data_IF_169613982505
#
_entry.id   IF_169613982505
#
_cell.length_a   1.000
_cell.length_b   1.000
_cell.length_c   1.000
_cell.angle_alpha   90.00
_cell.angle_beta   90.00
_cell.angle_gamma   90.00
#
_symmetry.space_group_name_H-M   'P 1'
#
loop_
_entity.id
_entity.type
_entity.pdbx_description
1 polymer ?
#
# COMPACT_ATOMS: atom_id res chain seq x y z
N UNK A 1 -21.45 -18.52 17.44
CA UNK A 1 -21.05 -17.69 18.38
C UNK A 1 -20.19 -16.77 17.29
N UNK A 2 -20.45 -15.32 16.75
CA UNK A 2 -19.34 -14.77 15.94
C UNK A 2 -17.84 -14.74 16.40
N UNK A 3 -16.93 -14.23 15.37
CA UNK A 3 -15.79 -13.81 16.03
C UNK A 3 -15.77 -12.67 16.50
N UNK A 4 -16.58 -11.53 16.55
CA UNK A 4 -17.16 -10.39 17.51
C UNK A 4 -17.59 -10.78 18.47
N UNK A 5 -18.21 -11.49 19.19
CA UNK A 5 -18.65 -11.87 20.13
C UNK A 5 -17.59 -12.82 20.89
N UNK A 6 -16.17 -13.03 20.59
CA UNK A 6 -14.85 -13.27 21.52
C UNK A 6 -14.10 -11.99 21.46
N UNK A 7 -14.17 -10.68 20.27
CA UNK A 7 -13.53 -9.96 20.47
C UNK A 7 -14.04 -9.03 21.30
N UNK A 8 -15.00 -8.68 21.76
CA UNK A 8 -16.12 -8.00 22.40
C UNK A 8 -16.25 -7.99 23.68
N UNK A 9 -16.37 -9.02 23.93
CA UNK A 9 -16.60 -9.35 25.35
C UNK A 9 -16.09 -8.69 26.53
N UNK A 10 -15.37 -8.21 26.54
CA UNK A 10 -14.16 -7.47 27.85
C UNK A 10 -15.07 -6.10 27.92
N UNK A 11 -15.83 -5.58 27.55
CA UNK A 11 -16.33 -3.90 27.26
C UNK A 11 -17.17 -3.89 29.01
N UNK A 12 -16.93 -2.94 29.78
CA UNK A 12 -17.53 -2.20 31.44
C UNK A 12 -19.13 -1.69 30.14
N UNK A 13 -19.76 -2.13 31.11
CA UNK A 13 -21.52 -2.09 30.57
C UNK A 13 -21.95 -0.49 31.11
N UNK A 14 -21.65 0.46 31.45
CA UNK A 14 -22.08 1.64 31.82
C UNK A 14 -21.72 2.90 31.52
N UNK A 15 -22.25 3.28 30.81
CA UNK A 15 -22.19 4.78 29.89
C UNK A 15 -23.05 5.53 30.41
N UNK A 16 -22.95 6.34 31.45
CA UNK A 16 -23.77 7.10 32.31
C UNK A 16 -23.82 8.98 31.48
N UNK A 17 -22.33 9.29 31.04
CA UNK A 17 -22.50 10.51 30.78
C UNK A 17 -21.18 10.41 29.31
N UNK A 18 -21.59 10.08 28.32
CA UNK A 18 -20.74 10.57 26.85
C UNK A 18 -20.88 11.65 26.33
N UNK A 19 -20.01 12.61 25.91
CA UNK A 19 -20.45 13.39 24.91
C UNK A 19 -19.72 13.23 24.08
N UNK A 20 -20.62 13.24 22.78
CA UNK A 20 -19.92 13.27 21.48
C UNK A 20 -18.85 14.61 20.88
N UNK A 21 -17.88 14.25 20.84
CA UNK A 21 -16.45 15.04 20.72
C UNK A 21 -17.08 15.89 19.39
N UNK A 22 -17.33 15.62 18.50
CA UNK A 22 -17.99 15.96 17.10
C UNK A 22 -19.20 16.14 16.54
N UNK A 23 -20.06 16.60 16.07
CA UNK A 23 -20.74 17.20 15.57
C UNK A 23 -21.17 16.29 14.43
N UNK A 24 -19.71 15.61 14.06
CA UNK A 24 -19.91 14.92 12.42
C UNK A 24 -19.60 13.39 13.21
N UNK A 25 -20.38 12.41 13.40
CA UNK A 25 -20.43 11.16 12.36
C UNK A 25 -19.47 11.03 11.38
N UNK A 26 -18.32 10.58 11.13
CA UNK A 26 -18.20 10.09 9.86
C UNK A 26 -18.67 9.02 9.93
N UNK A 27 -19.90 8.94 9.09
CA UNK A 27 -20.22 8.26 7.94
C UNK A 27 -18.84 8.08 7.06
N UNK A 28 -18.76 6.56 7.29
CA UNK A 28 -17.94 5.66 5.75
C UNK A 28 -19.06 5.82 4.79
N UNK A 29 -19.71 6.63 4.23
CA UNK A 29 -20.39 6.41 3.15
C UNK A 29 -19.58 5.33 2.45
N UNK A 30 -19.66 4.64 1.43
CA UNK A 30 -19.43 4.00 0.51
C UNK A 30 -18.83 4.55 -0.75
N UNK A 31 -18.37 5.68 0.03
CA UNK A 31 -17.36 6.86 -1.00
C UNK A 31 -16.58 6.43 -1.52
N UNK A 32 -16.78 5.71 -2.52
CA UNK A 32 -15.65 5.30 -3.31
C UNK A 32 -16.00 4.82 -4.13
N UNK A 33 -17.03 3.85 -4.32
CA UNK A 33 -17.79 3.33 -5.40
C UNK A 33 -17.66 4.02 -6.57
N UNK A 34 -18.00 5.14 -6.95
CA UNK A 34 -17.57 6.20 -7.75
C UNK A 34 -16.35 6.15 -8.18
N UNK A 35 -15.41 6.55 -7.29
CA UNK A 35 -14.05 7.00 -7.77
C UNK A 35 -13.13 5.55 -7.97
N UNK A 36 -13.26 4.43 -7.04
CA UNK A 36 -12.64 3.01 -6.74
C UNK A 36 -13.57 2.35 -8.53
N UNK A 37 -14.84 2.49 -8.86
CA UNK A 37 -15.04 1.61 -10.07
C UNK A 37 -14.09 2.11 -10.93
N UNK A 38 -13.06 3.15 -11.35
CA UNK A 38 -12.42 3.43 -12.33
C UNK A 38 -10.92 2.48 -12.16
N UNK A 39 -10.98 2.04 -13.11
CA UNK A 39 -9.75 0.89 -13.64
C UNK A 39 -8.30 1.72 -13.01
N UNK A 40 -7.97 2.71 -13.72
CA UNK A 40 -6.92 3.52 -13.38
C UNK A 40 -6.52 3.87 -11.45
N UNK A 41 -7.50 4.12 -10.88
CA UNK A 41 -7.61 4.26 -9.56
C UNK A 41 -7.52 2.87 -8.85
N UNK A 42 -7.77 1.82 -9.13
CA UNK A 42 -8.10 0.52 -8.87
C UNK A 42 -6.37 -0.05 -9.10
N UNK A 43 -5.92 -0.01 -10.51
CA UNK A 43 -4.38 -0.21 -10.63
C UNK A 43 -3.59 0.18 -9.66
N UNK A 44 -3.74 1.45 -9.61
CA UNK A 44 -3.03 2.23 -8.80
C UNK A 44 -3.13 2.19 -7.18
N UNK A 45 -3.65 1.80 -6.65
CA UNK A 45 -4.02 1.28 -5.57
C UNK A 45 -3.62 0.07 -4.86
N UNK A 46 -3.85 -1.36 -6.06
CA UNK A 46 -3.35 -2.09 -5.83
C UNK A 46 -1.88 -2.33 -5.92
N UNK A 47 -1.11 -1.35 -7.23
CA UNK A 47 0.28 -1.29 -7.23
C UNK A 47 0.97 -0.52 -5.83
N UNK A 48 0.00 -0.28 -5.05
CA UNK A 48 0.39 0.14 -3.78
C UNK A 48 0.34 -0.85 -2.52
N UNK A 49 -0.47 -1.64 -2.73
CA UNK A 49 -1.09 -2.52 -1.96
C UNK A 49 -0.39 -3.88 -2.12
N UNK A 50 -0.01 -4.07 -3.38
CA UNK A 50 1.30 -5.20 -3.41
C UNK A 50 2.90 -5.06 -3.17
N UNK A 51 3.03 -3.75 -3.06
CA UNK A 51 4.32 -3.18 -2.22
C UNK A 51 4.37 -3.60 -0.97
N UNK A 52 3.24 -2.96 0.03
CA UNK A 52 3.21 -3.01 1.51
C UNK A 52 3.01 -4.21 1.61
N UNK A 53 1.91 -5.09 1.16
CA UNK A 53 2.25 -6.68 1.55
C UNK A 53 2.97 -7.42 1.83
N UNK A 54 4.50 -7.21 0.75
CA UNK A 54 5.52 -7.85 1.41
C UNK A 54 6.44 -7.47 2.26
N UNK A 55 6.18 -6.43 3.06
CA UNK A 55 7.23 -5.94 3.80
C UNK A 55 6.91 -7.07 5.02
N UNK A 56 7.87 -7.28 6.29
CA UNK A 56 7.35 -8.40 7.19
C UNK A 56 7.90 -7.33 8.59
N UNK A 57 7.15 -7.04 9.13
CA UNK A 57 6.46 -6.46 10.82
C UNK A 57 7.44 -7.37 11.32
N UNK A 58 8.13 -6.27 11.93
CA UNK A 58 9.14 -7.35 12.95
C UNK A 58 9.48 -6.02 14.38
N UNK A 59 9.13 -6.69 15.72
CA UNK A 59 9.52 -6.03 16.79
C UNK A 59 11.28 -6.04 16.88
N UNK A 60 11.65 -4.59 17.29
CA UNK A 60 12.79 -4.48 17.30
C UNK A 60 12.37 -3.33 18.91
N UNK A 61 14.23 -3.94 19.28
CA UNK A 61 14.60 -2.98 20.59
C UNK A 61 16.10 -2.25 19.70
N UNK A 62 16.23 -0.74 20.03
CA UNK A 62 17.09 -0.04 20.43
C UNK A 62 18.02 -0.37 21.48
N UNK A 63 18.92 -1.35 20.75
CA UNK A 63 20.33 -1.51 21.95
C UNK A 63 21.17 -0.62 21.07
N UNK A 64 21.82 0.48 21.85
CA UNK A 64 23.34 1.28 21.79
C UNK A 64 23.30 1.84 20.44
N UNK A 65 21.98 2.56 20.01
CA UNK A 65 21.81 2.92 18.43
C UNK A 65 21.52 1.71 17.23
N UNK A 66 21.50 0.52 17.65
CA UNK A 66 21.55 -0.50 17.18
C UNK A 66 19.97 -1.37 16.88
N UNK A 67 19.41 -1.36 15.71
CA UNK A 67 18.12 -2.20 16.05
C UNK A 67 18.54 -4.06 15.99
N UNK A 68 17.96 -4.42 17.32
CA UNK A 68 18.15 -6.05 17.75
C UNK A 68 16.58 -6.66 17.59
N UNK A 69 16.41 -7.16 16.85
CA UNK A 69 14.87 -8.21 16.90
C UNK A 69 14.83 -8.83 18.27
N UNK A 70 13.62 -8.97 18.42
CA UNK A 70 12.94 -9.18 19.92
C UNK A 70 12.00 -10.61 18.87
N UNK A 71 12.72 -11.58 19.02
CA UNK A 71 11.72 -12.73 18.43
C UNK A 71 10.56 -13.01 18.78
N UNK A 72 11.09 -13.10 20.58
CA UNK A 72 10.66 -14.17 21.27
C UNK A 72 9.05 -13.22 21.80
N UNK A 73 9.13 -12.12 21.96
CA UNK A 73 7.57 -11.49 22.43
C UNK A 73 6.28 -11.70 21.65
N UNK A 74 5.55 -11.67 22.23
CA UNK A 74 3.90 -11.51 21.84
C UNK A 74 4.13 -11.14 21.01
N UNK A 75 4.27 -9.50 20.88
CA UNK A 75 4.29 -8.66 19.72
C UNK A 75 4.90 -9.41 18.62
N UNK A 76 5.90 -9.70 18.26
CA UNK A 76 6.64 -10.80 17.26
C UNK A 76 5.48 -11.76 16.70
N UNK A 77 5.20 -12.54 17.53
CA UNK A 77 4.24 -13.64 17.45
C UNK A 77 3.05 -13.50 16.40
N UNK A 78 2.65 -12.19 17.27
CA UNK A 78 1.37 -11.75 16.03
C UNK A 78 1.46 -11.16 15.00
N UNK A 79 2.76 -10.47 15.39
CA UNK A 79 3.21 -9.68 14.09
C UNK A 79 3.19 -10.48 12.34
N UNK A 80 3.88 -11.88 12.83
CA UNK A 80 4.35 -13.26 12.49
C UNK A 80 2.72 -13.72 11.75
N UNK A 81 1.90 -13.67 12.55
CA UNK A 81 0.80 -14.54 12.66
C UNK A 81 -0.26 -13.78 13.33
N UNK A 82 -1.12 -12.58 12.66
CA UNK A 82 -2.01 -12.22 13.38
C UNK A 82 -3.11 -12.00 13.58
N UNK A 83 -3.72 -13.28 12.81
CA UNK A 83 -5.28 -13.67 13.48
C UNK A 83 -5.48 -15.17 12.35
N UNK A 84 -6.37 -16.09 13.48
CA UNK A 84 -6.56 -17.15 12.88
C UNK A 84 -7.02 -17.14 11.24
N UNK A 85 -7.42 -16.02 10.66
CA UNK A 85 -8.38 -16.01 9.25
C UNK A 85 -7.47 -15.72 8.39
N UNK A 86 -5.91 -14.50 8.50
CA UNK A 86 -4.97 -14.45 7.62
C UNK A 86 -3.95 -14.17 7.84
N UNK A 87 -3.02 -14.41 7.03
CA UNK A 87 -1.55 -14.37 6.87
C UNK A 87 -1.56 -12.75 7.28
N UNK A 88 0.48 -12.64 7.60
CA UNK A 88 0.65 -11.29 7.80
C UNK A 88 0.68 -10.84 6.52
N UNK A 89 0.99 -11.47 5.13
CA UNK A 89 0.72 -10.35 3.84
C UNK A 89 -0.86 -9.88 3.71
N UNK A 90 -1.70 -10.71 3.89
CA UNK A 90 -3.47 -10.32 4.11
C UNK A 90 -3.51 -9.39 4.62
N UNK A 91 -3.56 -9.44 6.43
CA UNK A 91 -3.20 -8.46 7.03
C UNK A 91 -3.02 -7.44 6.75
N UNK A 92 -1.54 -7.29 5.99
CA UNK A 92 -0.91 -5.96 5.94
C UNK A 92 -1.83 -5.02 4.27
N UNK A 93 -2.06 -6.22 3.32
CA UNK A 93 -2.90 -6.04 2.66
C UNK A 93 -4.41 -4.97 2.37
N UNK A 94 -5.06 -5.95 3.74
CA UNK A 94 -6.53 -5.63 4.31
C UNK A 94 -6.73 -4.12 4.66
N UNK A 95 -4.90 -3.85 5.61
CA UNK A 95 -4.96 -2.45 6.68
C UNK A 95 -4.86 -1.57 5.13
N UNK A 96 -3.65 -1.74 4.27
CA UNK A 96 -3.34 -0.86 3.50
C UNK A 96 -4.68 -0.45 2.54
N UNK A 97 -5.43 -1.37 2.09
CA UNK A 97 -6.58 -1.28 1.45
C UNK A 97 -7.74 -0.14 2.14
N UNK A 98 -7.95 -0.46 3.33
CA UNK A 98 -8.71 0.14 4.74
C UNK A 98 -8.13 1.80 4.39
N UNK A 99 -6.98 1.85 4.57
CA UNK A 99 -5.84 2.95 5.04
C UNK A 99 -6.33 3.73 3.54
N UNK A 100 -5.96 3.39 2.45
CA UNK A 100 -5.78 4.02 1.05
C UNK A 100 -7.55 4.31 0.92
N UNK A 101 -8.39 3.53 1.12
CA UNK A 101 -9.62 3.78 0.73
C UNK A 101 -10.77 5.25 1.71
N UNK A 102 -10.08 4.82 2.88
CA UNK A 102 -10.65 5.58 3.56
C UNK A 102 -10.30 6.73 4.07
N UNK A 103 -8.68 7.13 4.37
CA UNK A 103 -7.88 7.58 5.06
C UNK A 103 -7.42 7.30 6.50
N UNK A 104 -8.28 6.01 6.83
CA UNK A 104 -8.58 5.91 8.19
C UNK A 104 -8.84 4.36 8.09
N UNK A 105 -7.56 3.77 8.78
CA UNK A 105 -7.60 2.31 9.00
C UNK A 105 -7.66 1.53 10.41
N UNK A 106 -8.59 1.56 11.35
CA UNK A 106 -8.44 0.38 12.49
C UNK A 106 -8.35 -0.91 12.54
N UNK A 107 -7.28 -1.39 13.56
CA UNK A 107 -7.02 -2.53 13.87
C UNK A 107 -7.44 -2.83 15.42
N UNK A 108 -8.01 -3.70 15.34
CA UNK A 108 -8.57 -4.29 16.97
C UNK A 108 -7.61 -5.25 17.87
N UNK A 109 -6.90 -5.30 18.85
CA UNK A 109 -5.91 -6.08 18.71
C UNK A 109 -6.94 -6.78 19.92
N UNK A 110 -6.67 -8.12 20.56
CA UNK A 110 -6.74 -9.16 21.52
C UNK A 110 -5.61 -9.12 22.23
N UNK A 111 -6.14 -9.24 23.52
CA UNK A 111 -4.99 -9.10 24.64
C UNK A 111 -5.47 -10.04 25.61
N UNK A 112 -4.41 -10.46 26.62
CA UNK A 112 -5.11 -10.64 28.51
C UNK A 112 -3.57 -9.49 28.98
N UNK A 113 -4.16 -9.04 30.21
CA UNK A 113 -3.38 -8.45 30.80
C UNK A 113 -2.60 -9.21 31.91
N UNK A 114 -1.64 -9.14 32.02
CA UNK A 114 -0.81 -10.18 33.24
C UNK A 114 0.22 -9.00 33.94
N UNK A 115 0.12 -9.05 35.29
CA UNK A 115 0.45 -8.43 36.62
C UNK A 115 1.88 -9.21 36.40
N UNK A 116 3.19 -9.00 36.62
CA UNK A 116 4.36 -8.98 36.73
C UNK A 116 4.56 -9.58 38.57
N UNK A 117 4.20 -10.40 38.75
CA UNK A 117 4.26 -10.35 40.31
C UNK A 117 5.52 -9.91 41.35
N UNK A 118 6.18 -9.32 40.80
CA UNK A 118 7.58 -9.19 41.14
C UNK A 118 7.80 -7.50 41.35
N UNK A 119 7.24 -6.85 40.27
CA UNK A 119 7.12 -5.56 39.84
C UNK A 119 5.79 -5.00 40.03
N UNK A 120 5.16 -5.54 40.67
CA UNK A 120 3.71 -4.89 40.27
C UNK A 120 2.75 -4.46 39.40
N UNK A 121 3.82 -4.34 38.11
CA UNK A 121 3.28 -3.91 36.52
C UNK A 121 2.70 -5.01 35.66
N UNK A 122 1.68 -4.19 35.09
CA UNK A 122 0.39 -4.72 34.15
C UNK A 122 1.30 -4.52 32.64
N UNK A 123 1.22 -5.86 32.37
CA UNK A 123 1.24 -6.17 30.67
C UNK A 123 0.75 -6.45 29.83
N UNK A 124 0.70 -6.62 28.70
CA UNK A 124 -0.36 -6.79 27.69
C UNK A 124 0.80 -8.20 26.64
N UNK A 125 -0.25 -9.10 27.15
CA UNK A 125 -0.03 -10.23 25.99
C UNK A 125 -0.82 -9.94 24.82
N UNK A 126 -0.40 -10.03 23.72
CA UNK A 126 -1.17 -9.70 22.68
C UNK A 126 -1.33 -11.29 21.90
N UNK A 127 -2.59 -11.73 21.59
CA UNK A 127 -3.25 -12.64 20.76
C UNK A 127 -3.02 -12.58 19.46
N UNK A 128 -3.88 -11.14 19.05
CA UNK A 128 -4.17 -11.28 17.83
C UNK A 128 -4.49 -9.69 17.67
N UNK A 129 -4.28 -9.50 15.94
CA UNK A 129 -4.85 -8.02 15.58
C UNK A 129 -5.98 -8.41 14.35
N UNK A 130 -6.96 -7.86 14.79
CA UNK A 130 -7.83 -7.63 13.66
C UNK A 130 -8.13 -6.33 13.20
N UNK A 131 -7.85 -6.16 11.81
CA UNK A 131 -8.04 -5.14 10.80
C UNK A 131 -9.60 -4.84 10.72
N UNK A 132 -10.64 -3.94 11.07
CA UNK A 132 -12.06 -3.50 10.87
C UNK A 132 -12.44 -2.87 10.11
N UNK A 133 -13.40 -3.09 9.39
CA UNK A 133 -14.67 -2.22 8.49
C UNK A 133 -15.37 -1.58 9.23
N UNK A 134 -15.65 -0.64 9.88
CA UNK A 134 -16.88 0.30 10.29
C UNK A 134 -17.67 0.40 9.35
N UNK A 135 -19.17 0.43 9.70
CA UNK A 135 -19.67 1.68 8.60
C UNK A 135 -19.49 3.71 9.01
N UNK A 136 -19.65 3.20 10.02
CA UNK A 136 -19.43 4.99 10.80
C UNK A 136 -18.36 4.83 12.08
N UNK A 137 -17.62 5.85 12.44
CA UNK A 137 -17.28 5.60 13.36
C UNK A 137 -17.60 7.08 14.56
N UNK A 138 -17.31 6.99 15.47
CA UNK A 138 -17.71 8.32 16.79
C UNK A 138 -16.83 8.46 17.34
N UNK A 139 -16.12 9.54 17.67
CA UNK A 139 -15.22 9.49 19.10
C UNK A 139 -16.05 10.01 20.20
N UNK A 140 -15.93 9.61 21.38
CA UNK A 140 -16.49 10.02 22.19
C UNK A 140 -15.60 9.89 23.50
N UNK A 141 -16.01 11.20 24.66
CA UNK A 141 -15.22 11.26 25.60
C UNK A 141 -16.36 11.27 26.76
N UNK A 142 -15.68 10.05 28.07
CA UNK A 142 -16.16 10.03 29.42
C UNK A 142 -16.14 11.63 30.14
N UNK A 143 -17.18 11.63 31.18
CA UNK A 143 -16.82 12.51 32.28
C UNK A 143 -15.45 12.86 33.11
N UNK A 144 -14.66 11.50 32.78
CA UNK A 144 -12.86 11.93 33.19
C UNK A 144 -12.09 12.24 31.61
N UNK A 145 -12.64 12.93 31.08
CA UNK A 145 -11.85 12.67 30.34
C UNK A 145 -11.26 11.71 29.41
N UNK A 146 -11.73 10.62 29.38
CA UNK A 146 -10.95 9.89 28.66
C UNK A 146 -11.90 9.19 27.17
N UNK A 147 -10.66 9.14 26.44
CA UNK A 147 -11.41 9.09 24.85
C UNK A 147 -11.68 7.80 24.34
N UNK A 148 -12.72 7.29 24.10
CA UNK A 148 -13.24 6.06 23.34
C UNK A 148 -13.64 6.21 21.84
N UNK A 149 -13.79 5.14 21.05
CA UNK A 149 -14.10 5.28 19.78
C UNK A 149 -15.38 3.96 19.89
N UNK A 150 -16.32 4.94 18.71
CA UNK A 150 -17.40 3.94 18.67
C UNK A 150 -17.77 3.38 17.64
N UNK A 151 -17.75 2.33 17.30
CA UNK A 151 -17.67 1.84 15.75
C UNK A 151 -19.26 1.22 15.79
N UNK A 152 -19.57 1.52 14.25
CA UNK A 152 -21.07 0.83 13.88
C UNK A 152 -20.60 0.16 12.32
N UNK A 153 -21.20 -0.88 12.57
CA UNK A 153 -21.21 -2.19 11.11
C UNK A 153 -22.45 -1.83 10.46
N UNK A 154 -21.99 -2.96 8.98
CA UNK A 154 -23.10 -3.05 8.03
C UNK A 154 -24.46 -4.15 8.66
N UNK A 155 -24.08 -4.71 9.51
CA UNK A 155 -25.09 -6.07 10.17
C UNK A 155 -25.94 -4.78 11.15
N UNK A 156 -25.50 -3.97 11.58
CA UNK A 156 -26.45 -2.86 12.63
C UNK A 156 -25.52 -3.54 13.78
N UNK A 157 -24.70 -3.93 14.16
CA UNK A 157 -23.99 -4.18 15.40
C UNK A 157 -23.04 -2.86 15.60
N UNK A 158 -23.26 -2.49 16.93
CA UNK A 158 -22.06 -1.61 17.33
C UNK A 158 -21.41 -1.47 18.59
N UNK A 159 -20.14 -1.04 18.91
CA UNK A 159 -19.19 -1.62 19.35
C UNK A 159 -18.49 -0.42 19.82
N UNK A 160 -17.98 0.02 21.22
CA UNK A 160 -17.17 0.84 21.85
C UNK A 160 -16.37 0.62 22.85
N UNK A 161 -15.20 1.14 22.05
CA UNK A 161 -13.50 0.62 22.74
C UNK A 161 -13.04 2.07 23.29
N UNK A 162 -12.05 1.78 24.41
CA UNK A 162 -11.47 2.55 24.58
C UNK A 162 -10.33 2.92 23.60
N UNK A 163 -9.83 4.71 23.41
CA UNK A 163 -8.86 4.46 22.16
C UNK A 163 -7.65 4.09 21.96
N UNK A 164 -7.41 4.46 23.57
CA UNK A 164 -6.15 3.71 23.91
C UNK A 164 -5.75 2.07 23.73
N UNK A 165 -7.19 1.20 22.90
CA UNK A 165 -6.73 -0.10 23.20
C UNK A 165 -7.62 -0.54 21.22
N UNK A 166 -7.35 0.66 20.72
CA UNK A 166 -7.70 0.57 19.36
C UNK A 166 -6.24 0.93 18.65
N UNK A 167 -5.60 0.77 17.45
CA UNK A 167 -4.72 0.88 16.69
C UNK A 167 -5.05 1.54 15.56
N UNK A 168 -5.00 3.11 15.62
CA UNK A 168 -5.40 4.09 14.33
C UNK A 168 -4.81 4.81 13.72
N UNK A 169 -4.79 4.30 12.37
CA UNK A 169 -3.73 4.56 11.25
C UNK A 169 -4.26 5.74 10.56
N UNK A 170 -3.48 6.81 10.56
CA UNK A 170 -4.25 8.17 9.79
C UNK A 170 -3.23 8.34 8.35
N UNK A 171 -4.19 8.78 7.45
CA UNK A 171 -3.19 8.57 6.23
C UNK A 171 -3.79 10.31 5.37
N UNK A 172 -2.65 11.40 4.97
CA UNK A 172 -3.04 12.78 4.85
C UNK A 172 -2.78 13.62 6.29
N UNK A 173 -2.66 14.57 6.25
CA UNK A 173 -2.98 15.87 7.30
C UNK A 173 -4.49 16.27 7.03
N UNK A 174 -5.17 16.19 7.83
CA UNK A 174 -6.84 16.61 8.28
C UNK A 174 -6.74 17.53 9.29
N UNK A 175 -7.75 18.77 9.46
CA UNK A 175 -8.18 19.62 10.13
C UNK A 175 -8.78 18.95 11.59
N UNK A 176 -9.23 17.64 11.15
CA UNK A 176 -10.19 16.99 12.34
C UNK A 176 -8.50 16.19 12.76
N UNK A 177 -8.84 16.72 14.24
CA UNK A 177 -7.36 15.81 14.92
C UNK A 177 -7.60 13.91 15.34
N UNK A 178 -9.06 14.18 15.09
CA UNK A 178 -9.43 12.65 15.48
C UNK A 178 -9.46 11.43 14.21
N UNK A 179 -9.21 11.79 12.63
CA UNK A 179 -9.20 11.40 12.06
C UNK A 179 -8.30 11.91 10.58
N UNK A 180 -7.73 11.56 9.53
CA UNK A 180 -7.56 11.36 8.48
C UNK A 180 -8.14 12.25 7.20
N UNK A 181 -8.06 12.89 6.34
CA UNK A 181 -8.50 13.15 5.17
C UNK A 181 -9.08 14.39 5.45
N UNK A 182 -9.96 14.94 4.61
CA UNK A 182 -10.91 15.94 5.28
C UNK A 182 -11.42 16.45 6.58
N UNK A 183 -12.36 17.70 6.61
CA UNK A 183 -13.14 17.72 8.07
C UNK A 183 -13.74 17.22 8.60
N UNK A 184 -14.13 15.78 7.60
CA UNK A 184 -15.33 14.83 8.27
C UNK A 184 -14.41 13.60 8.59
N UNK A 185 -13.29 13.36 8.12
CA UNK A 185 -12.39 12.45 8.30
C UNK A 185 -12.34 11.46 6.85
N UNK A 186 -12.34 12.13 5.80
CA UNK A 186 -13.21 10.85 4.09
C UNK A 186 -11.77 11.80 4.14
N UNK A 187 -11.88 11.00 2.88
CA UNK A 187 -10.92 11.17 1.69
C UNK A 187 -11.29 12.68 0.91
N UNK A 188 -10.44 13.43 0.44
CA UNK A 188 -10.50 14.97 -0.28
C UNK A 188 -10.46 14.44 -1.56
N UNK A 189 -11.53 13.70 -2.50
CA UNK A 189 -11.44 13.17 -3.46
C UNK A 189 -12.03 14.15 -4.66
N UNK A 190 -12.99 15.08 -4.12
CA UNK A 190 -12.70 16.22 -5.35
C UNK A 190 -12.26 16.53 -6.73
N UNK A 191 -11.04 16.79 -6.47
CA UNK A 191 -10.20 16.98 -7.34
C UNK A 191 -9.95 15.82 -8.33
N UNK A 192 -9.56 14.85 -7.87
CA UNK A 192 -10.01 13.76 -8.81
C UNK A 192 -11.26 12.90 -9.32
N UNK A 193 -12.08 13.37 -8.54
CA UNK A 193 -13.56 13.39 -9.69
C UNK A 193 -13.86 14.11 -10.80
N UNK A 194 -13.23 15.29 -10.65
CA UNK A 194 -13.47 15.99 -11.72
C UNK A 194 -12.57 15.57 -12.79
N UNK A 195 -11.61 14.75 -13.02
CA UNK A 195 -10.56 14.34 -13.53
C UNK A 195 -10.98 12.73 -14.09
N UNK A 196 -11.99 12.01 -13.30
CA UNK A 196 -12.21 11.08 -13.79
C UNK A 196 -13.73 11.04 -14.42
N UNK A 197 -14.34 11.90 -14.07
CA UNK A 197 -15.83 12.97 -14.73
C UNK A 197 -15.41 12.83 -16.31
N UNK A 198 -14.22 13.89 -16.65
CA UNK A 198 -13.11 14.00 -17.84
C UNK A 198 -12.92 12.62 -18.29
N UNK A 199 -12.10 11.73 -17.51
CA UNK A 199 -11.40 10.44 -18.68
C UNK A 199 -12.92 9.97 -18.86
N UNK A 200 -13.98 9.42 -18.46
CA UNK A 200 -15.42 9.01 -18.55
C UNK A 200 -15.79 9.32 -19.77
N UNK A 201 -16.17 11.28 -19.83
CA UNK A 201 -16.46 11.79 -20.85
C UNK A 201 -15.83 11.46 -21.94
N UNK A 202 -14.21 11.26 -22.03
CA UNK A 202 -13.65 11.61 -23.09
C UNK A 202 -13.96 9.56 -23.71
N UNK A 203 -13.69 8.82 -22.95
CA UNK A 203 -13.85 7.69 -23.22
C UNK A 203 -15.51 7.24 -24.14
N UNK A 204 -16.72 7.66 -23.52
CA UNK A 204 -17.72 7.67 -24.08
C UNK A 204 -17.68 8.54 -25.41
N UNK A 205 -16.78 9.80 -25.68
CA UNK A 205 -16.87 10.43 -26.85
C UNK A 205 -16.11 9.32 -27.96
N UNK A 206 -15.10 8.75 -27.54
CA UNK A 206 -14.50 7.99 -28.40
C UNK A 206 -15.06 6.78 -28.85
N UNK A 207 -16.57 6.15 -28.00
CA UNK A 207 -17.00 5.18 -28.38
C UNK A 207 -18.69 5.66 -28.83
N UNK A 208 -18.83 6.91 -28.99
CA UNK A 208 -19.58 7.43 -30.05
C UNK A 208 -19.00 7.53 -31.12
N UNK A 209 -17.74 7.87 -31.53
CA UNK A 209 -17.16 8.48 -32.24
C UNK A 209 -16.82 6.84 -33.48
N UNK A 210 -16.43 5.98 -32.60
CA UNK A 210 -16.46 4.57 -33.31
C UNK A 210 -17.74 4.17 -33.83
N UNK A 211 -18.67 4.65 -33.14
CA UNK A 211 -19.75 3.85 -33.84
C UNK A 211 -20.44 4.47 -34.63
N UNK A 212 -19.92 6.07 -34.65
CA UNK A 212 -20.37 6.73 -35.95
C UNK A 212 -19.87 6.51 -36.99
N UNK A 213 -18.22 6.05 -37.11
CA UNK A 213 -18.05 5.53 -37.79
C UNK A 213 -17.96 4.60 -38.44
N UNK A 214 -19.19 3.71 -38.14
CA UNK A 214 -19.67 2.14 -38.60
C UNK A 214 -21.07 2.69 -39.32
N UNK A 215 -21.55 3.98 -38.90
CA UNK A 215 -22.53 4.16 -39.19
C UNK A 215 -22.48 4.54 -40.63
N UNK A 216 -23.37 4.25 -41.77
CA UNK A 216 -23.19 4.99 -43.54
C UNK A 216 -23.92 6.41 -42.93
N UNK A 217 -23.42 7.32 -43.01
CA UNK A 217 -24.21 9.01 -42.67
C UNK A 217 -23.77 9.44 -43.92
N UNK A 218 -25.15 9.18 -44.81
CA UNK A 218 -25.36 10.35 -46.43
C UNK A 218 -26.70 10.17 -45.86
N UNK A 219 -26.77 11.36 -47.29
CA UNK A 219 -28.67 11.59 -47.53
C UNK A 219 -28.63 10.88 -48.58
N UNK A 220 -30.07 10.29 -48.57
CA UNK A 220 -30.64 9.50 -49.96
C UNK A 220 -31.48 10.24 -50.36
N UNK A 221 -31.39 11.18 -51.55
CA UNK A 221 -31.99 11.97 -52.19
C UNK A 221 -33.07 11.07 -53.59
N UNK A 222 -34.12 11.06 -53.36
CA UNK A 222 -34.80 10.69 -54.09
C UNK A 222 -35.52 11.61 -55.36
N UNK A 223 -35.58 11.56 -56.33
CA UNK A 223 -36.10 12.41 -57.31
C UNK A 223 -36.92 12.38 -57.58
N UNK A 224 -38.41 12.00 -56.93
CA UNK A 224 -39.27 11.77 -57.19
C UNK A 224 -40.19 12.02 -55.71
N UNK A 225 -41.56 12.73 -56.09
CA UNK A 225 -42.30 12.83 -54.94
C UNK A 225 -42.88 11.72 -54.25
N UNK A 226 -42.39 11.14 -53.08
CA UNK A 226 -42.78 10.04 -52.50
C UNK A 226 -43.70 10.60 -51.18
N UNK A 227 -44.98 9.53 -51.32
CA UNK A 227 -45.89 9.78 -49.95
C UNK A 227 -45.23 9.27 -48.75
N UNK A 228 -45.46 9.71 -47.36
CA UNK A 228 -44.83 9.60 -46.05
C UNK A 228 -44.53 7.62 -46.01
N UNK A 229 -45.34 7.14 -46.45
CA UNK A 229 -45.64 5.41 -45.66
C UNK A 229 -44.66 4.93 -47.21
N UNK A 230 -44.44 5.41 -48.12
CA UNK A 230 -43.31 4.62 -49.46
C UNK A 230 -41.85 5.27 -49.09
N UNK A 231 -41.46 6.59 -48.79
CA UNK A 231 -40.28 6.99 -47.72
C UNK A 231 -39.60 5.61 -46.60
N UNK A 232 -40.81 5.51 -45.93
CA UNK A 232 -40.44 4.57 -44.71
C UNK A 232 -39.87 3.48 -45.01
N UNK A 233 -40.82 2.65 -46.20
CA UNK A 233 -40.37 1.11 -46.41
C UNK A 233 -39.54 1.33 -47.36
N UNK A 234 -38.99 2.72 -48.57
CA UNK A 234 -37.94 2.71 -48.99
C UNK A 234 -36.23 2.82 -48.29
N UNK A 235 -36.36 3.69 -46.56
CA UNK A 235 -35.59 3.95 -45.60
C UNK A 235 -35.34 2.24 -45.23
N UNK A 236 -36.35 1.27 -44.58
CA UNK A 236 -36.35 0.07 -44.26
C UNK A 236 -35.32 -0.63 -45.21
N UNK A 237 -35.93 -1.01 -46.13
CA UNK A 237 -35.37 -1.78 -47.12
C UNK A 237 -33.72 -1.24 -47.51
N UNK A 238 -33.61 0.07 -47.52
CA UNK A 238 -31.89 0.72 -47.68
C UNK A 238 -31.05 -0.13 -46.30
N UNK A 239 -31.74 0.58 -45.07
CA UNK A 239 -31.18 -0.14 -43.58
C UNK A 239 -30.45 -1.62 -43.94
N UNK A 240 -31.60 -2.41 -44.34
CA UNK A 240 -31.63 -3.92 -44.51
C UNK A 240 -30.36 -3.97 -45.65
N UNK A 241 -30.86 -3.49 -46.61
CA UNK A 241 -29.20 -3.98 -47.51
C UNK A 241 -27.68 -3.29 -47.14
N UNK A 242 -28.23 -2.30 -46.71
CA UNK A 242 -26.51 -1.64 -45.66
C UNK A 242 -26.22 -2.96 -44.54
N UNK A 243 -27.02 -3.60 -43.96
CA UNK A 243 -26.54 -4.49 -42.67
C UNK A 243 -26.51 -5.48 -43.38
N UNK A 244 -26.56 -6.53 -44.77
CA UNK A 244 -26.95 -7.13 -45.48
C UNK A 244 -25.37 -6.89 -46.27
N UNK A 245 -24.59 -6.12 -46.35
CA UNK A 245 -23.73 -5.80 -47.49
C UNK A 245 -22.17 -5.72 -46.77
N UNK A 246 -21.44 -7.01 -46.75
CA UNK A 246 -20.24 -7.14 -46.27
C UNK A 246 -19.17 -6.06 -47.45
N UNK A 247 -19.59 -6.00 -48.41
CA UNK A 247 -19.00 -4.71 -49.18
C UNK A 247 -18.41 -3.56 -49.16
N UNK A 248 -19.55 -3.16 -48.11
CA UNK A 248 -19.38 -1.64 -48.37
C UNK A 248 -20.20 -0.85 -49.37
N UNK A 249 -20.19 -1.60 -50.45
CA UNK A 249 -20.98 -0.69 -51.40
C UNK A 249 -22.71 -1.03 -51.22
N UNK A 250 -23.05 0.27 -51.91
CA UNK A 250 -24.57 0.13 -52.05
C UNK A 250 -24.99 0.28 -53.25
N UNK A 251 -25.47 -0.50 -53.98
CA UNK A 251 -26.57 -0.39 -55.16
C UNK A 251 -27.53 0.61 -55.05
N UNK A 252 -27.23 1.80 -55.97
CA UNK A 252 -27.92 2.90 -56.04
C UNK A 252 -28.77 2.44 -57.46
N UNK A 253 -30.23 2.76 -57.14
CA UNK A 253 -31.02 3.02 -58.48
C UNK A 253 -31.11 4.41 -59.27
N UNK A 254 -31.16 4.21 -60.80
CA UNK A 254 -30.82 5.80 -60.99
C UNK A 254 -32.27 7.24 -60.65
N UNK A 255 -32.49 6.24 -59.84
CA UNK A 255 -33.94 7.63 -59.46
C UNK A 255 -33.08 8.10 -57.52
N UNK A 256 -32.24 7.45 -57.40
CA UNK A 256 -31.71 8.09 -55.83
C UNK A 256 -30.20 8.29 -56.37
N UNK A 257 -30.31 9.83 -55.21
CA UNK A 257 -28.75 10.09 -55.18
C UNK A 257 -28.32 9.94 -54.14
N UNK A 258 -27.19 9.41 -53.57
CA UNK A 258 -26.37 9.48 -52.39
C UNK A 258 -25.32 10.41 -51.91
N UNK A 259 -25.75 11.14 -51.72
CA UNK A 259 -24.54 12.47 -50.36
C UNK A 259 -23.55 11.97 -49.29
N UNK A 260 -22.58 11.68 -49.39
CA UNK A 260 -22.07 11.48 -48.82
C UNK A 260 -21.96 12.00 -47.39
N UNK A 261 -21.98 12.40 -45.80
CA UNK A 261 -21.73 13.34 -45.02
C UNK A 261 -20.55 12.97 -44.72
N UNK A 262 -19.31 13.93 -44.85
CA UNK A 262 -18.12 14.06 -44.20
C UNK A 262 -18.08 14.04 -42.36
N UNK A 263 -18.44 13.45 -41.69
CA UNK A 263 -18.29 12.91 -40.53
C UNK A 263 -16.71 12.44 -40.22
N UNK A 264 -16.16 13.75 -40.11
CA UNK A 264 -15.01 14.02 -39.69
C UNK A 264 -14.90 13.99 -38.00
N UNK A 265 -15.26 12.05 -37.71
CA UNK A 265 -15.08 12.15 -36.01
C UNK A 265 -13.79 12.07 -35.35
N UNK A 266 -13.57 14.15 -35.09
CA UNK A 266 -12.01 13.90 -34.17
C UNK A 266 -12.30 12.95 -33.44
N UNK A 267 -11.32 11.98 -33.21
CA UNK A 267 -11.28 11.24 -32.16
C UNK A 267 -10.44 11.94 -31.13
N UNK A 268 -10.29 11.20 -29.96
CA UNK A 268 -9.34 11.81 -29.05
C UNK A 268 -8.22 11.68 -29.20
N UNK A 269 -7.05 12.38 -28.87
CA UNK A 269 -5.40 11.94 -29.08
C UNK A 269 -4.86 11.29 -28.12
N UNK A 270 -4.91 9.90 -28.42
CA UNK A 270 -4.25 8.88 -27.30
C UNK A 270 -3.12 9.32 -26.37
N UNK A 271 -2.37 10.74 -27.20
CA UNK A 271 -1.74 11.78 -25.73
C UNK A 271 -2.50 12.24 -24.82
N UNK A 272 -3.28 12.64 -25.27
CA UNK A 272 -4.26 12.92 -23.90
C UNK A 272 -5.09 11.99 -23.38
N UNK A 273 -5.32 11.19 -23.41
CA UNK A 273 -5.60 9.66 -23.12
C UNK A 273 -4.83 8.97 -21.84
N UNK A 274 -3.73 9.11 -22.30
CA UNK A 274 -2.30 8.81 -21.44
C UNK A 274 -2.21 9.73 -20.16
N UNK A 275 -2.16 10.88 -21.01
CA UNK A 275 -2.31 12.37 -20.14
C UNK A 275 -2.97 12.36 -18.91
N UNK A 276 -4.11 12.14 -19.26
CA UNK A 276 -5.05 11.64 -17.94
C UNK A 276 -5.04 10.80 -17.47
N UNK A 277 -4.97 9.51 -17.93
CA UNK A 277 -4.23 8.13 -17.00
C UNK A 277 -3.36 8.69 -16.17
N UNK A 278 -2.12 9.20 -16.35
CA UNK A 278 -1.00 9.60 -15.61
C UNK A 278 -0.83 10.55 -14.66
N UNK A 279 -2.07 11.81 -14.84
CA UNK A 279 -2.58 12.11 -13.80
C UNK A 279 -3.07 11.43 -12.91
N UNK A 280 -3.73 10.85 -12.99
CA UNK A 280 -5.19 9.71 -12.65
C UNK A 280 -3.88 9.30 -11.17
N UNK A 281 -3.11 8.55 -11.77
CA UNK A 281 -2.33 7.68 -11.41
C UNK A 281 -0.84 8.87 -10.16
N UNK A 282 -0.62 9.63 -10.51
CA UNK A 282 0.06 10.46 -10.32
C UNK A 282 -0.47 11.31 -8.79
N UNK A 283 -1.94 11.15 -8.93
CA UNK A 283 -2.93 11.81 -7.50
C UNK A 283 -2.16 10.56 -6.44
N UNK A 284 -1.84 9.40 -6.43
CA UNK A 284 -0.98 8.22 -5.89
C UNK A 284 -0.04 7.95 -5.83
N UNK A 285 1.01 8.92 -6.43
CA UNK A 285 2.02 9.08 -6.63
C UNK A 285 2.55 7.73 -7.51
N UNK A 286 1.42 7.25 -7.90
CA UNK A 286 2.55 5.79 -8.52
C UNK A 286 2.80 5.99 -10.09
N UNK A 287 3.79 5.91 -10.76
CA UNK A 287 4.43 6.39 -12.01
C UNK A 287 3.84 5.15 -12.89
N UNK A 288 3.57 5.23 -14.38
CA UNK A 288 3.22 4.78 -14.95
C UNK A 288 3.93 3.72 -15.12
N UNK A 289 5.63 3.90 -15.33
CA UNK A 289 6.60 2.62 -15.03
C UNK A 289 6.53 1.93 -14.24
N UNK A 290 6.03 2.12 -13.08
CA UNK A 290 5.75 1.14 -12.05
C UNK A 290 4.85 -0.23 -12.31
N UNK A 291 3.73 0.63 -12.96
CA UNK A 291 2.30 0.39 -13.34
C UNK A 291 2.98 -0.57 -14.13
N UNK A 292 3.45 -0.41 -15.12
CA UNK A 292 3.23 -1.39 -16.50
C UNK A 292 4.83 -2.48 -15.93
N UNK A 293 5.22 -2.56 -15.18
CA UNK A 293 6.73 -3.06 -15.04
C UNK A 293 8.30 -3.18 -15.56
N UNK A 294 8.31 -1.75 -16.87
CA UNK A 294 9.34 -0.86 -17.36
C UNK A 294 9.88 0.12 -16.55
N UNK A 295 10.62 -0.72 -15.50
CA UNK A 295 11.14 0.86 -14.69
C UNK A 295 12.65 0.22 -14.50
N UNK A 296 13.55 1.61 -14.27
CA UNK A 296 14.37 1.82 -13.93
C UNK A 296 14.51 1.45 -12.44
N UNK A 297 15.92 0.72 -11.73
CA UNK A 297 16.13 0.88 -10.15
C UNK A 297 15.89 2.37 -9.45
N UNK A 298 16.27 3.62 -10.54
CA UNK A 298 15.83 5.00 -9.62
C UNK A 298 14.93 5.22 -9.80
N UNK A 299 13.67 4.94 -10.86
CA UNK A 299 12.70 5.02 -10.62
C UNK A 299 11.86 4.48 -9.56
N UNK A 300 12.36 3.16 -9.33
CA UNK A 300 11.59 2.46 -8.29
C UNK A 300 11.91 2.94 -6.89
N UNK A 301 13.25 3.52 -6.98
CA UNK A 301 13.35 4.04 -5.45
C UNK A 301 13.06 5.76 -5.25
N UNK A 302 12.83 6.08 -6.43
CA UNK A 302 11.86 7.31 -6.54
C UNK A 302 10.56 7.33 -5.74
N UNK A 303 9.88 6.49 -6.01
CA UNK A 303 8.34 5.77 -5.67
C UNK A 303 8.50 5.19 -4.58
N UNK A 304 9.43 4.28 -3.85
CA UNK A 304 9.84 3.85 -2.84
C UNK A 304 9.93 4.96 -1.70
N UNK A 305 10.87 6.08 -1.90
CA UNK A 305 11.06 6.94 -1.10
C UNK A 305 9.73 8.10 -1.10
N UNK A 306 9.00 8.04 -1.85
CA UNK A 306 8.24 9.29 -1.93
C UNK A 306 6.66 8.54 -1.57
N UNK A 307 6.39 7.48 -2.00
CA UNK A 307 4.77 7.01 -1.80
C UNK A 307 5.23 6.03 -0.85
N UNK A 308 5.67 5.19 -1.32
CA UNK A 308 6.03 4.03 0.05
C UNK A 308 6.37 4.43 1.54
N UNK A 309 7.68 5.06 1.62
CA UNK A 309 8.50 4.97 2.76
C UNK A 309 7.61 5.58 3.40
N UNK A 310 6.98 6.75 3.17
CA UNK A 310 5.75 7.47 4.67
C UNK A 310 5.18 6.93 4.76
N UNK A 311 4.54 6.23 4.15
CA UNK A 311 3.23 5.37 4.04
C UNK A 311 3.40 4.41 5.47
N UNK A 312 4.71 3.63 5.17
CA UNK A 312 5.68 2.67 5.80
C UNK A 312 5.64 2.89 7.36
N UNK A 313 5.91 3.89 7.06
CA UNK A 313 6.79 4.90 8.47
C UNK A 313 5.54 5.38 9.30
N UNK A 314 4.35 5.81 8.67
CA UNK A 314 3.12 6.14 9.69
C UNK A 314 2.57 4.85 10.08
N UNK A 315 2.47 3.82 9.11
CA UNK A 315 1.95 2.16 9.69
C UNK A 315 2.75 1.83 10.92
N UNK A 316 4.05 1.69 10.88
CA UNK A 316 4.87 1.63 11.84
C UNK A 316 4.80 2.19 13.18
N UNK A 317 4.40 3.65 13.06
CA UNK A 317 4.72 4.55 14.16
C UNK A 317 3.06 4.62 14.91
N UNK A 318 2.11 4.09 14.30
CA UNK A 318 0.74 4.09 14.54
C UNK A 318 0.55 2.74 15.75
N UNK A 319 1.17 1.31 15.08
CA UNK A 319 1.49 0.28 15.93
C UNK A 319 2.06 0.86 16.81
N UNK A 320 3.24 0.90 16.93
CA UNK A 320 4.31 1.51 17.77
C UNK A 320 3.61 2.40 18.82
N UNK A 321 2.55 3.10 18.54
CA UNK A 321 2.36 4.15 19.69
C UNK A 321 1.12 3.18 20.65
N UNK A 322 0.68 2.42 20.18
CA UNK A 322 -0.18 1.44 20.57
C UNK A 322 -0.29 0.49 21.37
N UNK A 323 0.32 -0.63 20.70
CA UNK A 323 0.87 -1.58 21.27
C UNK A 323 2.68 -1.77 22.38
N UNK A 324 3.20 -0.49 22.22
CA UNK A 324 4.21 -0.34 23.57
C UNK A 324 3.28 0.86 24.63
N UNK A 325 3.53 0.64 25.81
CA UNK A 325 3.43 1.68 26.47
C UNK A 325 5.00 2.74 26.72
N UNK A 326 4.52 3.87 27.20
CA UNK A 326 5.33 5.15 27.53
C UNK A 326 6.97 4.35 27.81
N UNK A 327 6.61 3.71 28.95
CA UNK A 327 8.27 2.79 29.38
C UNK A 327 8.91 2.45 28.56
N UNK A 328 8.18 1.01 27.82
CA UNK A 328 8.82 0.00 26.55
C UNK A 328 9.36 1.20 25.48
N UNK A 329 8.62 1.89 24.96
CA UNK A 329 9.24 2.86 24.30
C UNK A 329 10.71 3.73 24.48
N UNK A 330 10.84 4.10 25.84
CA UNK A 330 11.76 4.65 26.29
C UNK A 330 12.67 3.78 26.08
N UNK A 331 12.64 2.15 26.63
CA UNK A 331 13.99 1.95 26.33
C UNK A 331 13.76 1.04 24.75
N UNK A 332 13.25 1.72 24.14
CA UNK A 332 13.95 1.76 22.41
C UNK A 332 13.09 0.60 21.64
N UNK A 333 11.85 -0.20 22.35
CA UNK A 333 10.92 -0.75 21.57
C UNK A 333 10.15 -0.37 20.78
N UNK A 334 10.08 -0.71 19.33
CA UNK A 334 9.19 0.19 18.35
C UNK A 334 8.79 -1.29 17.43
N UNK A 335 7.89 -1.43 16.60
CA UNK A 335 7.41 -2.13 15.48
C UNK A 335 8.39 -1.25 14.34
N UNK A 336 9.01 -2.12 13.74
CA UNK A 336 9.50 -1.80 12.54
C UNK A 336 8.86 -2.42 10.97
N UNK A 337 8.25 -2.30 9.75
CA UNK A 337 8.01 -2.92 9.08
C UNK A 337 9.45 -2.53 7.66
N UNK A 338 10.22 -3.99 7.71
CA UNK A 338 11.10 -4.06 7.04
C UNK A 338 10.73 -4.69 5.46
N UNK A 339 11.29 -3.66 4.71
CA UNK A 339 11.60 -4.34 3.12
C UNK A 339 11.78 -5.95 3.39
N UNK A 340 11.60 -7.23 3.06
CA UNK A 340 12.25 -8.02 3.35
C UNK A 340 13.30 -8.22 2.18
N UNK A 341 13.48 -7.80 0.83
CA UNK A 341 13.77 -8.13 -0.25
C UNK A 341 13.85 -7.00 -1.17
N UNK A 342 13.29 -5.70 -0.61
CA UNK A 342 13.20 -4.61 -1.47
C UNK A 342 14.54 -4.04 -1.51
N UNK A 343 15.37 -4.48 -1.78
CA UNK A 343 16.80 -4.45 -2.18
C UNK A 343 16.64 -5.38 -3.32
N UNK A 344 15.89 -5.42 -4.26
CA UNK A 344 15.81 -6.03 -5.11
C UNK A 344 17.78 -6.01 -6.16
N UNK A 345 18.81 -6.57 -5.22
CA UNK A 345 19.66 -6.21 -6.33
C UNK A 345 19.54 -7.18 -7.29
N UNK A 346 20.28 -7.14 -8.75
CA UNK A 346 20.32 -8.06 -9.54
C UNK A 346 21.46 -8.68 -9.56
N UNK A 347 21.51 -9.87 -9.83
CA UNK A 347 22.48 -10.96 -9.31
C UNK A 347 24.11 -10.24 -9.16
N UNK A 348 24.12 -9.38 -10.65
CA UNK A 348 25.62 -8.39 -10.48
C UNK A 348 25.07 -6.92 -9.63
N UNK A 349 24.68 -6.96 -9.40
CA UNK A 349 24.13 -5.69 -7.51
C UNK A 349 24.75 -6.42 -6.25
N UNK A 350 24.24 -7.69 -6.45
CA UNK A 350 24.17 -8.20 -5.42
C UNK A 350 26.16 -9.31 -5.10
N UNK A 351 26.35 -9.37 -6.22
CA UNK A 351 28.01 -9.71 -6.52
C UNK A 351 28.70 -8.61 -6.07
N UNK A 352 28.36 -7.49 -6.80
CA UNK A 352 28.82 -6.34 -6.51
C UNK A 352 29.04 -5.67 -4.86
N UNK A 353 27.75 -5.90 -4.12
CA UNK A 353 28.00 -5.65 -3.15
C UNK A 353 28.43 -6.37 -2.11
N UNK A 354 28.67 -8.17 -2.52
CA UNK A 354 29.47 -9.07 -1.76
C UNK A 354 30.87 -8.86 -1.84
N UNK A 355 31.77 -7.93 -3.10
CA UNK A 355 33.07 -7.68 -3.68
C UNK A 355 32.96 -6.67 -2.91
N UNK A 356 32.57 -5.51 -2.39
CA UNK A 356 33.16 -4.66 -1.72
C UNK A 356 32.94 -5.14 -0.27
N UNK A 357 31.54 -5.60 -0.08
CA UNK A 357 31.78 -5.85 1.67
C UNK A 357 32.24 -6.90 2.05
N UNK A 358 32.90 -8.22 1.14
CA UNK A 358 33.57 -9.08 1.79
C UNK A 358 35.08 -9.02 2.48
N UNK A 359 35.69 -8.07 1.87
CA UNK A 359 37.39 -7.50 2.44
C UNK A 359 36.82 -6.56 3.92
N UNK A 360 35.70 -6.23 3.92
CA UNK A 360 35.50 -5.88 4.99
C UNK A 360 35.15 -6.44 6.47
N UNK A 361 35.20 -7.73 5.96
CA UNK A 361 34.66 -8.60 7.34
C UNK A 361 32.88 -8.56 7.44
N UNK A 362 32.38 -7.32 7.10
CA UNK A 362 30.80 -7.28 7.23
C UNK A 362 29.93 -8.24 7.01
N UNK A 363 29.86 -9.14 6.36
CA UNK A 363 28.94 -10.63 5.80
C UNK A 363 29.63 -11.60 6.15
N UNK A 364 28.95 -12.22 7.47
CA UNK A 364 29.31 -13.76 7.24
C UNK A 364 29.27 -15.08 6.10
N UNK A 365 29.97 -16.03 6.04
CA UNK A 365 29.67 -16.43 4.80
C UNK A 365 28.68 -17.52 4.43
N UNK A 366 27.94 -17.57 5.48
CA UNK A 366 26.13 -18.31 4.74
C UNK A 366 25.64 -16.83 4.31
N UNK A 367 25.95 -15.71 4.68
CA UNK A 367 25.22 -14.51 4.03
C UNK A 367 25.12 -14.32 3.13
N UNK A 368 26.65 -14.46 2.46
CA UNK A 368 26.96 -14.09 0.85
C UNK A 368 26.29 -15.58 0.11
N UNK A 369 26.58 -16.59 0.96
CA UNK A 369 25.58 -17.92 0.08
C UNK A 369 23.84 -17.37 0.11
N UNK A 370 23.41 -17.55 1.03
CA UNK A 370 22.02 -16.80 0.82
C UNK A 370 22.12 -15.92 0.14
N UNK A 371 22.40 -14.81 0.03
CA UNK A 371 22.54 -13.95 -1.00
C UNK A 371 22.28 -14.30 -2.41
N UNK A 372 23.22 -15.31 -2.80
CA UNK A 372 23.15 -16.16 -3.67
C UNK A 372 22.21 -17.07 -3.85
N UNK A 373 20.97 -17.20 -3.18
CA UNK A 373 20.19 -18.40 -3.89
C UNK A 373 20.85 -19.88 -3.28
N UNK A 374 22.37 -19.83 -2.65
CA UNK A 374 22.66 -20.77 -1.88
C UNK A 374 22.18 -21.41 -0.34
N UNK A 375 22.13 -22.16 -0.52
CA UNK A 375 22.00 -23.38 1.71
C UNK A 375 23.04 -22.61 2.00
N UNK A 376 22.85 -22.18 3.09
CA UNK A 376 23.81 -22.05 3.86
C UNK A 376 24.61 -23.71 4.88
N UNK A 377 25.88 -23.43 4.79
CA UNK A 377 26.04 -24.35 5.61
C UNK A 377 26.88 -24.63 7.19
N UNK A 378 26.73 -25.47 7.65
CA UNK A 378 26.88 -25.70 9.24
C UNK A 378 28.35 -25.49 9.08
N UNK A 379 29.05 -25.94 8.32
CA UNK A 379 30.16 -25.67 8.79
C UNK A 379 31.08 -23.84 8.93
N UNK A 380 29.95 -23.06 7.94
CA UNK A 380 29.92 -21.75 7.79
C UNK A 380 29.74 -20.90 8.87
N UNK A 381 29.02 -21.95 10.18
CA UNK A 381 27.96 -20.43 10.44
C UNK A 381 29.28 -19.92 11.61
N UNK A 382 28.57 -18.57 11.45
CA UNK A 382 29.42 -17.89 12.08
C UNK A 382 30.92 -17.21 11.68
N UNK A 383 31.60 -17.98 10.64
CA UNK A 383 32.57 -17.36 10.19
C UNK A 383 32.31 -16.52 9.22
N UNK A 384 33.42 -15.53 9.63
CA UNK A 384 33.18 -14.26 8.02
C UNK A 384 34.85 -14.31 8.27
N UNK A 385 35.03 -14.10 7.03
CA UNK A 385 36.93 -13.41 6.65
C UNK A 385 36.98 -12.07 5.93
N UNK A 386 38.16 -11.76 6.48
CA UNK A 386 38.12 -10.32 6.15
C UNK A 386 39.90 -9.98 5.38
N UNK A 387 39.91 -9.05 4.77
CA UNK A 387 41.07 -8.68 3.80
C UNK A 387 42.14 -8.39 5.30
N UNK A 388 43.40 -8.75 5.34
CA UNK A 388 44.54 -8.39 6.39
C UNK A 388 44.93 -7.29 5.55
N UNK A 389 44.43 -6.43 4.39
CA UNK A 389 45.14 -4.83 4.17
C UNK A 389 44.17 -3.86 4.73
N UNK A 390 43.40 -4.08 5.63
CA UNK A 390 42.40 -2.99 6.14
C UNK A 390 43.12 -3.25 7.76
N UNK A 391 43.32 -1.95 8.54
CA UNK A 391 43.62 -1.99 10.07
C UNK A 391 42.48 -1.00 10.38
N UNK A 392 42.37 -0.93 12.15
CA UNK A 392 41.31 -0.61 12.38
C UNK A 392 41.97 1.07 12.42
N UNK A 393 40.92 2.08 12.64
CA UNK A 393 41.82 3.30 12.23
C UNK A 393 41.93 3.86 13.43
N UNK A 394 41.57 3.40 14.60
CA UNK A 394 41.99 3.92 15.74
C UNK A 394 43.70 3.30 16.55
N UNK A 395 43.78 2.91 15.37
CA UNK A 395 45.47 1.83 15.64
C UNK A 395 46.20 2.24 14.50
N UNK A 396 45.79 2.65 13.62
CA UNK A 396 46.54 3.38 12.14
C UNK A 396 47.54 3.94 12.36
N UNK A 397 47.42 5.06 13.44
CA UNK A 397 48.41 5.71 13.71
C UNK A 397 49.52 5.08 14.27
N UNK A 398 49.55 4.04 15.24
CA UNK A 398 50.68 3.34 15.84
C UNK A 398 50.90 2.16 15.40
N UNK A 399 49.82 1.33 14.27
CA UNK A 399 50.83 0.68 13.08
C UNK A 399 51.83 1.49 11.90
N UNK A 400 51.37 2.52 11.74
CA UNK A 400 52.25 3.83 10.69
C UNK A 400 53.81 4.10 11.94
N UNK A 401 53.28 4.44 12.98
CA UNK A 401 54.55 5.03 13.91
C UNK A 401 55.04 3.67 14.14
N UNK A 402 54.83 2.60 14.37
CA UNK A 402 55.90 0.97 14.47
C UNK A 402 56.37 0.81 13.02
N UNK A 403 55.76 1.11 11.89
CA UNK A 403 56.51 0.94 10.55
C UNK A 403 57.58 1.54 10.22
N UNK A 404 57.14 3.39 10.60
CA UNK A 404 58.64 3.66 10.65
C UNK A 404 59.74 3.66 11.56
N UNK A 405 59.52 3.08 12.92
CA UNK A 405 60.36 2.88 13.40
C UNK A 405 61.06 1.14 13.80
N UNK A 406 61.00 0.52 12.42
CA UNK A 406 61.58 -0.90 12.52
C UNK A 406 61.30 -1.59 13.59
N UNK A 407 60.60 -1.58 14.27
CA UNK A 407 59.94 -2.94 15.14
C UNK A 407 59.52 -4.06 14.61
N UNK A 408 60.36 -5.08 14.30
CA UNK A 408 59.73 -6.06 14.05
C UNK A 408 58.99 -6.91 14.89
N UNK A 409 57.81 -6.72 14.91
CA UNK A 409 56.27 -7.80 15.80
C UNK A 409 57.05 -8.90 15.08
N UNK A 410 57.20 -9.31 16.14
CA UNK A 410 57.35 -11.60 16.51
C UNK A 410 55.77 -11.28 16.47
N UNK A 411 55.10 -12.41 16.06
CA UNK A 411 53.82 -12.65 15.93
C UNK A 411 54.32 -14.30 16.90
N UNK A 412 53.87 -13.94 18.50
CA UNK A 412 54.01 -14.80 19.27
C UNK A 412 52.42 -15.73 18.69
N UNK A 413 53.52 -16.73 18.56
CA UNK A 413 52.25 -18.23 17.83
C UNK A 413 52.18 -19.18 18.96
N UNK A 414 51.30 -18.27 19.53
CA UNK A 414 50.54 -19.58 21.02
C UNK A 414 50.14 -20.36 20.62
N UNK A 415 50.14 -21.46 20.11
CA UNK A 415 49.75 -22.69 19.69
C UNK A 415 51.27 -24.01 20.04
N UNK A 416 52.22 -23.88 21.20
CA UNK A 416 52.55 -25.05 21.55
C UNK A 416 52.35 -25.30 23.22
N UNK A 417 52.12 -25.88 23.63
CA UNK A 417 52.07 -26.56 25.51
C UNK A 417 50.58 -27.44 25.40
N UNK A 418 50.68 -28.90 25.06
CA UNK A 418 51.79 -29.87 25.42
C UNK A 418 50.73 -30.83 25.83
N UNK A 419 51.12 -31.90 25.50
CA UNK A 419 50.62 -33.57 25.88
C UNK A 419 49.43 -33.74 26.15
#
# INVERSE_FOLDING_TARGET
>A
MGIFDKIFRRLPQRWQYALTLNGYSPTYPQFGTNIYMSDAVQQALKCIVDEVKKLIPTHIRMIDSEPVPVPESSISAVLADPNPLMTTSEFLEQVTWLLLLNYNAFIVPTYYTWTDQNTGQERRYYEALYPIKPTQVNFIEDASGRLYVQFFFANGEQTTLAYDDVIHIKYNYSVNQYMGGNEVGQPDNAALLKTLQLNESLLQGVARAMNASYAVNGIVKYNTLMDDGKTEKALKAMEQKLQNSESGFLPLDLKAEFTPLEHRAELVDAETLKFIDEKILRNWGVPLAILTGDYTQAQYNAFYQKTLEPLIITMSQAITKKVFTRREKAFGNMVKLYPKDLIFMSVEQTLEMIEKLAPTGALFENEKRTALGMRPLPELAGKRYMSLNWIDANLASEYQANKISGANVEIVDETKEDI
#
